data_IF_224569561244
#
_entry.id   IF_224569561244
#
_cell.length_a   1.000
_cell.length_b   1.000
_cell.length_c   1.000
_cell.angle_alpha   90.00
_cell.angle_beta   90.00
_cell.angle_gamma   90.00
#
_symmetry.space_group_name_H-M   'P 1'
#
loop_
_entity.id
_entity.type
_entity.pdbx_description
1 polymer ?
#
# COMPACT_ATOMS: atom_id res chain seq x y z
N UNK A 1 30.23 4.81 13.80
CA UNK A 1 28.77 4.74 12.47
C UNK A 1 29.04 5.85 11.64
N UNK A 2 29.70 6.36 10.66
CA UNK A 2 29.64 7.07 9.52
C UNK A 2 28.34 7.71 8.92
N UNK A 3 28.06 8.52 9.61
CA UNK A 3 27.02 9.28 9.28
C UNK A 3 26.88 9.18 7.82
N UNK A 4 26.48 8.27 6.84
CA UNK A 4 25.86 8.47 5.30
C UNK A 4 25.08 9.84 5.29
N UNK A 5 25.77 11.27 4.57
CA UNK A 5 24.89 12.24 4.64
C UNK A 5 24.27 12.26 3.40
N UNK A 6 22.65 11.99 3.45
CA UNK A 6 22.01 11.75 2.31
C UNK A 6 21.21 13.16 1.71
N UNK A 7 22.44 14.09 1.91
CA UNK A 7 22.07 15.72 1.09
C UNK A 7 23.16 15.79 0.47
N UNK A 8 24.15 14.72 0.07
CA UNK A 8 25.20 14.60 -1.08
C UNK A 8 24.74 14.03 -2.59
N UNK A 9 24.85 14.40 -3.38
CA UNK A 9 24.74 13.77 -4.77
C UNK A 9 25.88 12.84 -4.65
N UNK A 10 25.27 11.45 -5.14
CA UNK A 10 26.24 10.69 -4.90
C UNK A 10 26.29 9.89 -6.39
N UNK A 11 27.17 9.30 -7.05
CA UNK A 11 26.67 8.69 -8.33
C UNK A 11 26.26 7.20 -7.96
N UNK A 12 26.18 6.17 -8.88
CA UNK A 12 25.77 5.17 -8.61
C UNK A 12 27.06 4.07 -8.23
N UNK A 13 28.09 4.34 -8.94
CA UNK A 13 29.11 3.40 -8.59
C UNK A 13 29.25 3.54 -7.26
N UNK A 14 29.57 4.46 -6.62
CA UNK A 14 29.76 5.26 -5.40
C UNK A 14 28.96 4.55 -4.34
N UNK A 15 27.51 4.88 -4.66
CA UNK A 15 26.86 4.58 -3.94
C UNK A 15 26.38 2.80 -3.87
N UNK A 16 26.42 1.55 -5.21
CA UNK A 16 27.06 0.58 -4.91
C UNK A 16 27.79 0.26 -3.97
N UNK A 17 28.84 0.69 -4.00
CA UNK A 17 30.30 0.23 -2.93
C UNK A 17 29.95 1.02 -1.63
N UNK A 18 28.87 1.50 -1.28
CA UNK A 18 29.40 2.53 0.33
C UNK A 18 28.36 1.70 0.83
N UNK A 19 28.60 1.20 2.23
CA UNK A 19 27.93 0.29 2.95
C UNK A 19 27.08 1.37 3.60
N UNK A 20 25.69 0.54 3.75
CA UNK A 20 24.62 1.48 3.86
C UNK A 20 24.07 1.08 4.69
N UNK A 21 23.46 1.51 6.09
CA UNK A 21 23.20 0.66 7.40
C UNK A 21 21.37 -0.24 6.44
N UNK A 22 20.94 -1.13 6.35
CA UNK A 22 20.22 -1.93 6.56
C UNK A 22 18.50 -1.05 7.23
N UNK A 23 17.20 -0.90 6.64
CA UNK A 23 16.45 -0.66 7.04
C UNK A 23 15.78 -1.05 8.48
N UNK A 24 15.92 -0.07 9.15
CA UNK A 24 15.86 -0.46 11.07
C UNK A 24 14.12 -0.88 10.93
N UNK A 25 13.67 -1.79 11.09
CA UNK A 25 12.24 -2.10 11.29
C UNK A 25 12.20 -2.58 13.31
N UNK A 26 10.74 -2.23 13.37
CA UNK A 26 9.82 -1.83 14.43
C UNK A 26 8.89 -3.16 14.57
N UNK A 27 8.83 -3.56 13.61
CA UNK A 27 8.23 -5.22 13.36
C UNK A 27 8.60 -6.11 12.16
N UNK A 28 9.81 -6.85 12.23
CA UNK A 28 10.21 -7.22 10.99
C UNK A 28 9.27 -7.13 10.14
N UNK A 29 9.75 -7.44 8.90
CA UNK A 29 8.83 -7.36 7.70
C UNK A 29 7.40 -6.88 7.28
N UNK A 30 7.00 -5.83 8.82
CA UNK A 30 5.34 -5.55 8.83
C UNK A 30 5.71 -4.13 9.05
N UNK A 31 7.03 -3.19 10.09
CA UNK A 31 6.44 -1.81 10.27
C UNK A 31 8.14 -1.33 10.17
N UNK A 32 8.51 -0.53 9.00
CA UNK A 32 9.96 -0.33 9.11
C UNK A 32 9.81 1.24 9.75
N UNK A 33 11.02 1.97 10.24
CA UNK A 33 11.28 3.28 10.11
C UNK A 33 10.43 3.96 8.90
N UNK A 34 10.28 5.16 9.38
CA UNK A 34 9.51 6.38 8.34
C UNK A 34 7.84 6.06 8.73
N UNK A 35 7.32 7.08 7.60
CA UNK A 35 5.88 7.14 7.97
C UNK A 35 4.67 6.27 7.84
N UNK A 36 4.51 5.44 8.76
CA UNK A 36 3.30 4.65 8.49
C UNK A 36 2.27 4.64 8.85
N UNK A 37 1.00 4.24 8.07
CA UNK A 37 -0.60 4.85 8.72
C UNK A 37 -1.39 3.07 8.86
N UNK A 38 -1.99 3.22 9.74
CA UNK A 38 -3.10 2.52 10.53
C UNK A 38 -4.55 2.88 9.82
N UNK A 39 -4.70 2.51 9.04
CA UNK A 39 -6.43 2.89 8.83
C UNK A 39 -7.48 1.81 8.35
N UNK A 40 -8.84 2.53 9.03
CA UNK A 40 -9.82 1.31 9.48
C UNK A 40 -11.02 1.97 10.19
N UNK A 41 -12.46 1.51 9.54
CA UNK A 41 -13.50 2.08 9.99
C UNK A 41 -13.14 2.31 11.55
N UNK A 42 -14.03 3.19 12.24
CA UNK A 42 -14.84 3.79 13.70
C UNK A 42 -14.80 1.96 14.20
N UNK A 43 -14.15 2.09 15.51
CA UNK A 43 -14.41 0.85 16.16
C UNK A 43 -14.22 -0.23 15.88
N UNK A 44 -13.53 -0.40 14.82
CA UNK A 44 -12.45 -1.68 13.93
C UNK A 44 -11.83 -2.05 15.57
N UNK A 45 -11.26 -1.59 16.34
CA UNK A 45 -10.35 -1.92 17.05
C UNK A 45 -9.18 -1.52 16.61
N UNK A 46 -8.80 -0.46 16.19
CA UNK A 46 -7.36 0.04 16.30
C UNK A 46 -6.92 0.98 17.47
N UNK A 47 -7.03 1.40 18.08
CA UNK A 47 -7.04 1.74 19.18
C UNK A 47 -6.04 0.53 20.32
N UNK A 48 -6.86 -0.73 20.03
CA UNK A 48 -6.28 -1.90 21.23
C UNK A 48 -5.15 -2.72 20.41
N UNK A 49 -5.39 -2.44 18.55
CA UNK A 49 -4.34 -3.21 18.67
C UNK A 49 -3.17 -2.37 18.62
N UNK A 50 -3.02 -1.21 18.46
CA UNK A 50 -2.03 -0.06 18.23
C UNK A 50 -1.37 -0.10 20.21
N UNK A 51 -2.54 -0.01 21.17
CA UNK A 51 -1.91 -0.31 22.69
C UNK A 51 -1.06 -1.40 22.76
N UNK A 52 -1.81 -2.89 22.58
CA UNK A 52 -1.31 -4.02 22.41
C UNK A 52 0.34 -4.27 21.31
N UNK A 53 0.24 -3.87 20.38
CA UNK A 53 1.72 -3.43 19.77
C UNK A 53 2.59 -2.78 20.48
N UNK A 54 2.10 -1.50 21.15
CA UNK A 54 3.25 -0.96 21.65
C UNK A 54 3.70 -1.69 22.86
N UNK A 55 3.11 -2.05 23.62
CA UNK A 55 3.33 -2.73 24.86
C UNK A 55 4.25 -4.17 24.27
N UNK A 56 4.16 -4.72 23.31
CA UNK A 56 4.70 -5.76 22.92
C UNK A 56 6.47 -5.38 22.37
N UNK A 57 6.65 -4.46 21.46
CA UNK A 57 7.38 -3.28 21.88
C UNK A 57 8.17 -2.98 22.36
N UNK A 58 7.83 -2.12 23.98
CA UNK A 58 8.32 -1.68 24.23
C UNK A 58 8.95 -2.86 25.49
N UNK A 59 7.93 -4.05 25.57
CA UNK A 59 8.86 -5.25 26.14
C UNK A 59 9.97 -6.05 25.46
N UNK A 60 9.83 -6.12 24.48
CA UNK A 60 10.76 -7.17 23.27
C UNK A 60 9.73 -8.34 23.30
N UNK A 61 8.71 -8.33 22.99
CA UNK A 61 7.80 -9.44 22.70
C UNK A 61 7.74 -10.07 21.63
N UNK A 62 6.73 -10.89 21.28
CA UNK A 62 6.48 -11.32 20.09
C UNK A 62 5.15 -10.70 19.63
N UNK A 63 5.13 -10.44 18.16
CA UNK A 63 4.17 -9.83 17.23
C UNK A 63 3.70 -10.62 15.87
N UNK A 64 3.06 -11.40 15.94
CA UNK A 64 2.86 -12.50 14.93
C UNK A 64 3.95 -13.42 14.58
N UNK A 65 4.46 -14.11 15.42
CA UNK A 65 5.58 -14.60 15.42
C UNK A 65 6.92 -14.46 15.08
N UNK A 66 7.13 -12.67 15.09
CA UNK A 66 8.44 -11.97 14.82
C UNK A 66 8.76 -11.73 16.14
N UNK A 67 10.17 -12.17 16.49
CA UNK A 67 10.69 -11.80 17.73
C UNK A 67 10.77 -10.10 17.51
N UNK A 68 10.58 -9.32 18.38
CA UNK A 68 11.02 -7.64 18.76
C UNK A 68 11.89 -7.75 19.59
N UNK A 69 12.81 -6.52 19.01
CA UNK A 69 14.08 -6.13 20.16
C UNK A 69 13.26 -4.84 21.04
N UNK A 70 13.46 -4.88 21.97
CA UNK A 70 13.05 -3.75 23.07
C UNK A 70 13.31 -2.59 22.50
N UNK A 71 12.21 -1.82 22.28
CA UNK A 71 13.00 -0.30 21.86
C UNK A 71 11.60 0.86 22.59
N UNK A 72 11.54 1.61 23.37
CA UNK A 72 11.00 3.09 23.97
C UNK A 72 9.85 2.98 22.93
N UNK A 73 8.76 2.93 22.90
CA UNK A 73 7.57 3.76 22.12
C UNK A 73 6.88 5.05 23.20
N UNK A 74 6.74 5.86 22.11
CA UNK A 74 5.81 7.34 22.67
C UNK A 74 4.32 7.09 22.19
N UNK A 75 3.34 6.93 22.65
CA UNK A 75 1.91 6.46 22.40
C UNK A 75 1.25 7.77 22.45
N UNK A 76 0.88 8.96 21.13
CA UNK A 76 0.10 10.01 21.69
C UNK A 76 -1.92 9.46 21.82
N UNK A 77 -2.62 8.92 22.57
CA UNK A 77 -3.23 8.79 22.65
C UNK A 77 -4.20 10.13 23.04
N UNK A 78 -4.41 10.69 21.83
CA UNK A 78 -4.81 12.38 22.01
C UNK A 78 -6.86 11.90 21.86
N UNK A 79 -7.69 11.25 21.65
CA UNK A 79 -8.78 10.75 22.05
C UNK A 79 -8.93 9.64 23.11
N UNK A 80 -8.51 9.80 24.08
CA UNK A 80 -7.93 8.82 25.15
C UNK A 80 -7.50 9.53 26.38
N UNK A 81 -8.08 9.09 27.66
CA UNK A 81 -7.96 9.56 28.90
C UNK A 81 -6.96 8.37 29.41
N UNK A 82 -6.05 8.58 30.45
CA UNK A 82 -5.31 7.90 31.18
C UNK A 82 -5.97 6.99 32.25
N UNK A 83 -6.98 7.59 32.74
CA UNK A 83 -8.12 5.87 33.28
C UNK A 83 -8.86 5.32 32.20
N UNK A 84 -8.65 5.34 30.93
CA UNK A 84 -8.95 4.74 30.16
C UNK A 84 -8.18 3.77 29.29
N UNK A 85 -7.23 4.16 29.28
CA UNK A 85 -5.34 3.66 28.85
C UNK A 85 -5.31 2.74 29.94
N UNK A 86 -5.30 3.20 31.26
CA UNK A 86 -4.64 2.43 32.28
C UNK A 86 -5.96 1.05 32.59
N UNK A 87 -7.33 1.21 32.42
CA UNK A 87 -8.20 0.32 31.99
C UNK A 87 -8.18 -0.98 30.92
N UNK A 88 -7.67 -0.52 29.72
CA UNK A 88 -6.73 -1.36 28.49
C UNK A 88 -6.03 -1.97 28.81
N UNK A 89 -4.68 -1.70 29.20
CA UNK A 89 -3.77 -2.56 29.64
C UNK A 89 -3.94 -3.03 30.75
N UNK A 90 -4.98 -3.50 32.02
CA UNK A 90 -5.16 -3.96 32.88
C UNK A 90 -5.98 -5.24 32.01
N UNK A 91 -6.62 -5.23 31.22
CA UNK A 91 -7.39 -5.99 30.37
C UNK A 91 -6.50 -6.65 29.21
N UNK A 92 -5.30 -6.05 28.66
CA UNK A 92 -4.70 -6.83 27.68
C UNK A 92 -3.66 -7.36 28.49
N UNK A 93 -3.37 -7.26 29.37
CA UNK A 93 -2.17 -8.04 30.02
C UNK A 93 -2.45 -7.66 31.38
N UNK A 94 -1.87 -8.90 32.70
CA UNK A 94 -2.07 -8.73 33.61
C UNK A 94 -0.65 -8.41 34.66
N UNK A 95 0.30 -8.77 33.88
CA UNK A 95 1.73 -8.80 34.49
C UNK A 95 2.33 -7.79 34.48
N UNK A 96 1.44 -6.67 34.21
CA UNK A 96 2.13 -4.98 34.25
C UNK A 96 2.20 -4.09 33.06
N UNK A 97 2.86 -2.99 33.63
CA UNK A 97 3.45 -1.75 32.15
C UNK A 97 4.69 -2.19 32.31
N UNK A 98 5.16 -1.26 31.26
CA UNK A 98 6.40 -1.15 30.96
C UNK A 98 7.16 0.07 30.73
N UNK A 99 8.05 0.75 31.26
CA UNK A 99 8.39 1.37 31.75
C UNK A 99 9.08 2.44 30.11
N UNK A 100 9.41 1.85 29.05
CA UNK A 100 9.33 1.95 27.98
C UNK A 100 7.94 2.45 27.35
N UNK A 101 7.29 2.27 27.91
CA UNK A 101 5.76 2.55 27.08
C UNK A 101 5.72 4.17 27.67
N UNK A 102 5.46 4.87 26.81
CA UNK A 102 5.03 6.47 27.08
C UNK A 102 3.59 6.96 26.75
N UNK A 103 3.02 7.72 27.53
CA UNK A 103 1.86 7.98 27.01
C UNK A 103 2.35 9.38 27.37
N UNK A 104 0.97 9.96 26.26
CA UNK A 104 0.46 11.88 25.87
C UNK A 104 -0.75 11.82 25.44
N UNK A 105 -1.69 12.26 26.25
CA UNK A 105 -3.15 12.57 26.12
C UNK A 105 -3.67 14.13 25.66
N UNK A 106 -2.70 14.87 24.84
CA UNK A 106 -2.24 15.99 24.88
C UNK A 106 -0.89 16.25 23.86
N UNK A 107 -1.25 17.59 22.49
CA UNK A 107 0.00 17.50 21.81
C UNK A 107 -0.63 18.99 20.87
N UNK A 108 0.06 19.74 20.62
CA UNK A 108 0.06 20.49 19.53
C UNK A 108 -0.35 20.14 18.24
N UNK A 109 -0.50 20.96 17.46
CA UNK A 109 -0.74 20.51 16.19
C UNK A 109 0.76 20.34 15.14
N UNK A 110 0.25 19.32 14.15
CA UNK A 110 1.43 19.92 13.16
C UNK A 110 1.85 20.96 12.44
N UNK A 111 3.09 21.39 12.41
CA UNK A 111 3.44 22.81 12.66
C UNK A 111 3.53 23.68 13.42
N UNK A 112 2.48 22.88 14.76
CA UNK A 112 2.12 24.13 15.86
C UNK A 112 2.58 23.55 17.12
N UNK A 113 4.11 22.91 17.32
CA UNK A 113 4.75 22.36 18.30
C UNK A 113 4.56 20.85 18.24
N UNK A 114 4.02 19.88 17.77
CA UNK A 114 4.49 18.62 17.73
C UNK A 114 4.98 18.28 17.38
N UNK A 115 5.76 18.61 16.16
CA UNK A 115 7.65 17.86 15.89
C UNK A 115 8.39 18.30 17.45
N UNK A 116 8.30 19.30 17.81
CA UNK A 116 8.98 20.23 18.76
C UNK A 116 8.87 19.19 19.96
N UNK A 117 7.55 18.55 20.71
CA UNK A 117 7.47 17.73 21.29
C UNK A 117 7.88 16.19 21.39
N UNK A 118 7.72 15.71 20.07
CA UNK A 118 8.35 14.66 19.84
C UNK A 118 10.01 14.76 19.77
N UNK A 119 10.63 15.80 19.11
CA UNK A 119 11.89 16.09 19.31
C UNK A 119 12.58 15.65 21.33
N UNK A 120 11.88 16.38 21.50
CA UNK A 120 11.83 16.64 23.37
C UNK A 120 11.65 15.36 24.12
N UNK A 121 10.49 14.26 23.37
CA UNK A 121 10.53 13.01 23.64
C UNK A 121 11.42 12.32 23.43
N UNK A 122 11.93 12.50 22.03
CA UNK A 122 13.28 11.36 21.45
C UNK A 122 14.38 12.05 22.27
N UNK A 123 14.90 13.24 22.81
CA UNK A 123 16.23 13.70 23.60
C UNK A 123 16.11 13.34 25.09
N UNK A 124 14.82 13.14 25.98
CA UNK A 124 14.86 12.45 27.21
C UNK A 124 14.70 10.76 26.89
N UNK A 125 14.17 10.37 26.38
CA UNK A 125 14.14 8.77 25.69
C UNK A 125 14.66 8.29 25.02
N UNK A 126 15.92 8.31 25.02
CA UNK A 126 16.92 7.56 23.57
C UNK A 126 16.51 6.70 23.70
N UNK A 127 16.40 6.34 22.31
CA UNK A 127 16.26 4.86 21.56
C UNK A 127 14.52 4.42 21.18
N UNK A 128 13.97 5.61 21.36
CA UNK A 128 12.74 5.48 20.98
C UNK A 128 12.51 5.10 19.54
N UNK A 129 11.74 4.41 19.35
CA UNK A 129 11.65 3.33 17.31
C UNK A 129 10.41 3.61 17.28
N UNK A 130 9.41 4.00 18.09
CA UNK A 130 8.35 3.88 17.57
C UNK A 130 7.42 5.53 18.13
N UNK A 131 6.90 6.23 17.21
CA UNK A 131 5.87 7.45 18.08
C UNK A 131 4.27 6.74 16.92
N UNK A 132 3.11 6.80 17.81
CA UNK A 132 1.96 6.32 17.51
C UNK A 132 1.58 7.74 17.82
N UNK A 133 0.36 8.53 16.76
CA UNK A 133 -0.41 9.48 17.02
C UNK A 133 -1.99 8.87 16.56
N UNK A 134 -2.89 8.48 17.75
CA UNK A 134 -3.97 8.29 18.13
C UNK A 134 -5.00 9.54 17.90
N UNK A 135 -5.51 10.29 16.96
CA UNK A 135 -5.48 10.16 15.67
C UNK A 135 -4.94 11.34 15.00
N UNK A 136 -4.52 11.09 13.59
CA UNK A 136 -4.14 11.83 12.85
C UNK A 136 -5.31 13.30 13.02
N UNK A 137 -6.24 13.44 12.90
CA UNK A 137 -7.39 14.06 12.78
C UNK A 137 -6.95 15.27 13.68
N UNK A 138 -6.53 14.83 14.83
CA UNK A 138 -6.57 15.19 16.02
C UNK A 138 -4.90 16.47 15.94
N UNK A 139 -4.35 16.25 15.10
CA UNK A 139 -3.10 16.83 15.31
C UNK A 139 -3.21 17.77 14.00
N UNK A 140 -4.39 17.32 13.23
CA UNK A 140 -3.93 18.30 11.38
C UNK A 140 -3.84 19.61 11.88
N UNK A 141 -3.37 20.47 10.69
CA UNK A 141 -3.43 21.83 10.62
C UNK A 141 -4.75 22.15 10.24
N UNK A 142 -5.31 23.38 10.86
CA UNK A 142 -6.72 24.05 10.15
C UNK A 142 -6.08 25.11 9.39
N UNK A 143 -5.90 24.70 8.44
CA UNK A 143 -6.43 25.91 7.23
C UNK A 143 -7.22 26.00 6.62
N UNK A 144 -7.85 27.79 6.80
CA UNK A 144 -9.08 27.94 6.26
C UNK A 144 -9.29 28.04 4.82
N UNK A 145 -7.58 28.58 4.29
CA UNK A 145 -7.75 28.28 2.65
C UNK A 145 -7.07 27.67 1.93
N UNK A 146 -6.80 26.86 0.81
CA UNK A 146 -6.31 26.24 0.59
C UNK A 146 -6.98 24.92 -0.26
N UNK A 147 -5.92 24.04 -1.19
CA UNK A 147 -6.73 22.54 -1.45
C UNK A 147 -6.14 21.66 -0.46
N UNK A 148 -7.27 20.41 0.15
CA UNK A 148 -7.36 19.66 0.57
C UNK A 148 -6.48 18.38 0.25
N UNK A 149 -6.01 18.23 -0.69
CA UNK A 149 -4.44 17.74 -1.17
C UNK A 149 -3.46 18.55 -0.98
N UNK A 150 -3.12 19.66 -0.99
CA UNK A 150 -2.06 20.34 -0.59
C UNK A 150 -1.86 20.59 0.93
N UNK A 151 -3.12 20.58 1.87
CA UNK A 151 -2.83 20.54 3.49
C UNK A 151 -2.58 19.37 3.80
N UNK A 152 -2.81 18.04 3.37
CA UNK A 152 -2.53 16.86 3.40
C UNK A 152 -1.60 16.11 3.09
N UNK A 153 -0.80 16.55 2.33
CA UNK A 153 0.73 16.97 1.15
C UNK A 153 1.58 17.34 2.65
N UNK A 154 1.31 18.49 2.54
CA UNK A 154 1.99 19.08 3.63
C UNK A 154 2.43 18.44 5.07
N UNK A 155 1.01 18.58 5.78
CA UNK A 155 0.86 17.64 6.71
C UNK A 155 2.11 16.64 7.31
N UNK A 156 1.27 15.32 6.12
CA UNK A 156 2.56 14.14 6.04
C UNK A 156 3.65 13.98 5.58
N UNK A 157 4.46 15.33 5.09
CA UNK A 157 5.83 15.63 4.42
C UNK A 157 6.31 15.79 6.04
N UNK A 158 5.91 17.00 6.39
CA UNK A 158 6.51 17.28 7.79
C UNK A 158 6.55 15.70 8.98
N UNK A 159 5.93 14.77 9.14
CA UNK A 159 5.95 14.27 9.88
C UNK A 159 7.00 12.84 8.99
N UNK A 160 6.78 12.81 7.63
CA UNK A 160 8.09 11.96 7.22
C UNK A 160 9.20 12.38 7.17
N UNK A 161 9.47 13.73 7.27
CA UNK A 161 10.97 13.94 7.41
C UNK A 161 11.67 14.26 9.01
N UNK A 162 10.38 14.62 9.92
CA UNK A 162 10.57 14.27 11.23
C UNK A 162 11.01 12.59 11.65
N UNK A 163 10.14 11.61 10.88
CA UNK A 163 10.78 10.27 10.65
C UNK A 163 12.11 9.75 10.19
N UNK A 164 12.03 10.29 9.28
CA UNK A 164 13.15 10.37 8.35
C UNK A 164 14.53 10.85 9.29
N UNK A 165 14.43 11.83 10.02
CA UNK A 165 15.63 12.37 10.31
C UNK A 165 16.22 11.57 11.86
N UNK A 166 15.11 11.01 12.33
CA UNK A 166 15.26 10.48 13.59
C UNK A 166 15.77 9.07 13.10
N UNK A 167 15.56 8.48 12.05
CA UNK A 167 15.43 7.37 11.56
C UNK A 167 13.99 6.39 12.90
N UNK A 168 12.88 7.14 13.12
CA UNK A 168 12.32 6.56 13.70
C UNK A 168 10.83 5.75 13.12
N UNK A 169 10.05 5.00 13.46
CA UNK A 169 9.10 4.83 12.39
C UNK A 169 7.43 5.93 13.66
N UNK A 170 6.82 6.89 12.61
CA UNK A 170 5.88 7.61 12.90
C UNK A 170 4.55 6.54 12.81
N UNK A 171 3.77 5.94 13.43
CA UNK A 171 2.87 5.73 12.83
C UNK A 171 1.08 6.34 13.26
N UNK A 172 0.72 6.41 12.18
CA UNK A 172 -0.73 7.22 11.84
C UNK A 172 -1.99 6.60 12.33
N UNK A 173 -2.57 6.57 13.01
CA UNK A 173 -4.20 5.96 12.91
C UNK A 173 -5.02 6.96 12.52
N UNK A 174 -5.79 6.43 11.71
CA UNK A 174 -6.87 7.31 10.62
C UNK A 174 -7.68 6.53 10.12
N UNK A 175 -8.81 7.16 9.87
CA UNK A 175 -10.48 6.77 9.73
C UNK A 175 -10.12 6.56 8.01
N UNK A 176 -11.38 5.81 8.12
CA UNK A 176 -11.79 5.30 6.52
C UNK A 176 -13.19 6.29 5.98
N UNK A 177 -13.55 6.60 5.07
CA UNK A 177 -14.16 7.47 4.23
C UNK A 177 -15.59 6.37 4.67
N UNK A 178 -16.81 6.97 4.44
CA UNK A 178 -18.11 5.91 4.37
C UNK A 178 -18.28 5.30 3.37
N UNK A 179 -18.15 6.16 2.27
CA UNK A 179 -18.48 5.56 0.74
C UNK A 179 -17.34 4.54 0.76
N UNK A 180 -18.23 2.94 0.00
CA UNK A 180 -17.16 2.54 -0.60
C UNK A 180 -16.39 2.33 -1.93
N UNK A 181 -15.52 1.83 -1.97
CA UNK A 181 -14.40 2.05 -3.14
C UNK A 181 -13.76 0.54 -3.42
N UNK A 182 -13.81 0.42 -5.02
CA UNK A 182 -13.33 -0.85 -5.26
C UNK A 182 -12.10 -1.49 -4.62
N UNK A 183 -10.72 -0.50 -4.73
CA UNK A 183 -9.86 -0.99 -4.27
C UNK A 183 -10.37 -0.35 -2.53
N UNK A 184 -10.02 -1.34 -1.72
CA UNK A 184 -10.13 -0.93 0.04
C UNK A 184 -9.19 0.14 0.25
N UNK A 185 -8.16 0.56 -0.04
CA UNK A 185 -7.07 1.42 0.17
C UNK A 185 -7.13 2.59 0.08
N UNK A 186 -8.61 2.68 -1.30
CA UNK A 186 -8.87 3.90 -1.74
C UNK A 186 -10.10 4.51 -0.77
N UNK A 187 -10.21 4.04 0.20
CA UNK A 187 -11.27 4.35 1.41
C UNK A 187 -10.70 5.00 2.38
N UNK A 188 -9.13 5.18 2.39
CA UNK A 188 -8.69 5.86 3.44
C UNK A 188 -8.95 7.48 3.13
N UNK A 189 -9.50 8.04 4.64
CA UNK A 189 -9.85 9.32 4.70
C UNK A 189 -8.68 10.24 4.30
N UNK A 190 -9.74 11.54 3.42
CA UNK A 190 -8.75 12.27 3.34
C UNK A 190 -8.15 12.47 1.23
N UNK A 191 -7.33 13.18 1.12
CA UNK A 191 -6.63 13.32 -0.35
C UNK A 191 -5.80 12.15 -0.61
N UNK A 192 -5.51 11.47 -2.15
CA UNK A 192 -4.61 11.09 -2.28
C UNK A 192 -3.42 11.48 -1.70
N UNK A 193 -2.66 12.39 -1.38
CA UNK A 193 -1.92 12.85 -0.39
C UNK A 193 -1.11 12.24 0.44
N UNK A 194 -2.10 12.06 1.43
CA UNK A 194 -2.38 10.89 2.47
C UNK A 194 -1.65 9.74 2.46
N UNK A 195 -1.54 8.98 1.24
CA UNK A 195 -1.69 7.68 1.20
C UNK A 195 -0.44 7.65 0.29
N UNK A 196 -0.34 8.68 -0.51
CA UNK A 196 1.52 8.67 -1.47
C UNK A 196 2.51 9.28 -0.84
N UNK A 197 2.22 9.29 0.70
CA UNK A 197 3.64 10.16 1.25
C UNK A 197 4.13 9.09 2.54
N UNK A 198 2.96 8.25 2.50
CA UNK A 198 3.34 6.74 3.77
C UNK A 198 4.19 5.73 2.68
N UNK A 199 5.18 5.33 3.60
CA UNK A 199 6.12 4.59 3.43
C UNK A 199 5.31 3.14 3.47
N UNK A 200 4.57 3.09 4.53
CA UNK A 200 3.85 1.95 4.75
C UNK A 200 2.53 1.72 5.22
N UNK A 201 1.63 1.20 4.90
CA UNK A 201 -0.15 1.19 5.11
C UNK A 201 -0.31 0.31 5.47
N UNK A 202 -1.29 -0.29 6.60
CA UNK A 202 -1.75 -0.99 7.13
C UNK A 202 -3.05 -0.61 7.00
N UNK A 203 -3.89 -1.48 6.63
CA UNK A 203 -5.75 -1.42 6.38
C UNK A 203 -6.26 -2.57 7.35
N UNK A 204 -7.17 -2.11 8.30
CA UNK A 204 -7.93 -3.22 8.96
C UNK A 204 -9.13 -2.97 8.45
N UNK A 205 -9.93 -4.16 8.07
CA UNK A 205 -11.06 -4.30 7.90
C UNK A 205 -11.23 -5.09 9.18
N UNK A 206 -12.81 -4.76 9.57
CA UNK A 206 -13.57 -5.67 10.07
C UNK A 206 -15.26 -5.67 10.17
N UNK A 207 -15.40 -6.80 9.87
CA UNK A 207 -17.20 -6.31 10.34
C UNK A 207 -17.38 -6.50 10.96
N UNK A 208 -18.73 -5.95 11.74
CA UNK A 208 -19.57 -5.44 12.74
C UNK A 208 -19.85 -6.75 13.57
N UNK A 209 -19.22 -6.63 14.99
CA UNK A 209 -19.22 -7.70 15.29
C UNK A 209 -18.89 -9.39 15.08
N UNK A 210 -17.95 -9.25 13.95
CA UNK A 210 -17.03 -10.37 14.03
C UNK A 210 -15.75 -10.56 15.23
N UNK A 211 -15.36 -11.57 15.38
CA UNK A 211 -14.15 -11.92 15.98
C UNK A 211 -13.13 -11.78 15.52
N UNK A 212 -13.05 -12.11 13.69
CA UNK A 212 -12.32 -11.57 12.83
C UNK A 212 -12.16 -10.35 12.32
N UNK A 213 -10.73 -10.27 11.92
CA UNK A 213 -10.47 -9.07 10.79
C UNK A 213 -9.14 -9.31 10.17
N UNK A 214 -9.38 -8.68 8.93
CA UNK A 214 -8.38 -8.17 7.76
C UNK A 214 -7.45 -7.41 8.16
N UNK A 215 -6.30 -7.64 8.12
CA UNK A 215 -5.36 -6.29 8.10
C UNK A 215 -4.58 -6.53 6.88
N UNK A 216 -4.41 -5.82 5.78
CA UNK A 216 -4.04 -5.60 4.76
C UNK A 216 -2.60 -4.74 4.84
N UNK A 217 -1.33 -5.03 4.46
CA UNK A 217 -0.49 -4.38 5.03
C UNK A 217 0.38 -3.80 3.22
N UNK A 218 1.14 -2.88 3.32
CA UNK A 218 1.53 -2.61 1.66
C UNK A 218 2.39 -1.80 2.48
N UNK A 219 3.94 -1.52 1.24
CA UNK A 219 4.68 -0.09 1.13
C UNK A 219 5.86 -0.46 0.54
N UNK A 220 6.52 0.58 0.56
CA UNK A 220 8.06 0.36 -0.49
C UNK A 220 8.79 -0.34 0.12
N UNK A 221 9.17 -0.61 1.59
CA UNK A 221 10.21 -2.07 2.26
C UNK A 221 8.96 -3.33 2.29
N UNK A 222 7.92 -2.78 2.01
CA UNK A 222 7.49 -4.35 2.70
C UNK A 222 6.54 -5.15 1.69
N UNK A 223 6.65 -6.01 1.46
CA UNK A 223 5.97 -7.34 0.74
C UNK A 223 4.55 -7.02 1.05
N UNK A 224 3.34 -6.68 -0.06
CA UNK A 224 2.31 -6.76 0.46
C UNK A 224 1.84 -8.25 0.67
N UNK A 225 1.07 -7.77 1.76
CA UNK A 225 0.46 -9.06 2.31
C UNK A 225 -1.11 -8.86 2.76
N UNK A 226 -1.52 -9.90 3.29
CA UNK A 226 -3.02 -9.90 4.30
C UNK A 226 -2.87 -10.40 5.37
N UNK A 227 -2.90 -10.60 6.83
CA UNK A 227 -3.01 -11.17 7.80
C UNK A 227 -4.26 -10.66 8.39
N UNK A 228 -5.29 -12.70 8.57
CA UNK A 228 -6.30 -12.59 9.28
C UNK A 228 -5.89 -13.12 10.79
N UNK A 229 -6.81 -11.83 11.60
CA UNK A 229 -6.37 -11.56 12.74
C UNK A 229 -8.07 -11.77 13.52
N UNK A 230 -8.13 -12.89 14.71
CA UNK A 230 -8.69 -12.34 15.90
C UNK A 230 -8.95 -11.99 16.92
N UNK A 231 -9.82 -11.37 17.27
CA UNK A 231 -9.54 -10.41 18.36
C UNK A 231 -10.39 -11.32 19.53
N UNK A 232 -9.57 -11.54 20.67
CA UNK A 232 -9.83 -12.55 21.98
C UNK A 232 -9.08 -11.81 23.29
N UNK A 233 -9.38 -11.65 24.10
CA UNK A 233 -9.04 -10.86 25.03
C UNK A 233 -8.38 -9.50 25.27
N UNK A 234 -8.98 -8.64 24.11
CA UNK A 234 -8.70 -7.35 23.87
C UNK A 234 -7.39 -7.56 23.17
N UNK A 235 -6.86 -8.76 22.69
CA UNK A 235 -5.64 -9.00 21.83
C UNK A 235 -6.25 -9.10 20.64
N UNK A 236 -5.17 -8.92 19.59
CA UNK A 236 -5.30 -9.86 17.95
C UNK A 236 -4.01 -10.79 17.82
N UNK A 237 -4.75 -11.75 17.80
CA UNK A 237 -3.95 -13.63 17.52
C UNK A 237 -4.08 -13.46 15.95
N UNK A 238 -2.90 -13.97 15.13
CA UNK A 238 -2.21 -14.50 14.12
C UNK A 238 -3.74 -16.03 13.62
N UNK A 239 -4.13 -15.64 12.96
CA UNK A 239 -4.66 -16.83 12.40
C UNK A 239 -4.22 -17.24 10.96
N UNK A 240 -4.35 -16.36 10.22
CA UNK A 240 -3.43 -16.63 8.76
C UNK A 240 -2.63 -15.26 8.09
N UNK A 241 -1.65 -15.94 7.79
CA UNK A 241 -0.78 -14.49 6.53
C UNK A 241 -0.83 -15.32 5.56
N UNK A 242 -1.04 -14.05 4.67
CA UNK A 242 -0.47 -14.46 2.79
C UNK A 242 -0.01 -13.36 2.37
N UNK A 243 0.95 -13.49 1.35
CA UNK A 243 1.54 -12.59 0.47
C UNK A 243 0.94 -12.47 -0.65
N UNK A 244 0.81 -11.58 -0.62
CA UNK A 244 0.39 -11.40 -2.61
C UNK A 244 0.67 -12.24 -3.57
N UNK A 245 1.79 -12.54 -3.97
CA UNK A 245 1.92 -13.57 -4.29
C UNK A 245 1.68 -15.36 -4.22
N UNK A 246 1.48 -15.63 -2.89
CA UNK A 246 0.55 -16.56 -2.33
C UNK A 246 -0.86 -16.37 -2.55
N UNK A 247 -1.34 -15.11 -2.24
CA UNK A 247 -2.84 -15.28 -2.95
C UNK A 247 -2.83 -15.29 -4.73
N UNK A 248 -2.19 -14.58 -5.06
CA UNK A 248 -1.78 -14.57 -6.82
C UNK A 248 -1.89 -16.18 -7.58
N UNK A 249 -1.43 -17.04 -6.20
CA UNK A 249 -1.24 -18.66 -6.57
C UNK A 249 -2.69 -19.25 -6.48
N UNK A 250 -3.30 -18.84 -5.54
CA UNK A 250 -4.28 -19.18 -4.97
C UNK A 250 -5.64 -18.83 -5.73
N UNK A 251 -5.32 -17.99 -6.16
CA UNK A 251 -6.84 -16.73 -7.24
C UNK A 251 -6.28 -18.15 -8.60
N UNK A 252 -5.25 -18.76 -8.68
CA UNK A 252 -5.29 -19.46 -10.13
C UNK A 252 -6.08 -20.27 -10.10
N UNK A 253 -7.26 -20.86 -11.07
CA UNK A 253 -7.94 -22.65 -10.86
C UNK A 253 -6.87 -23.63 -11.06
N UNK A 254 -7.82 -24.53 -10.00
CA UNK A 254 -6.47 -25.69 -9.80
C UNK A 254 -6.84 -26.74 -11.17
N UNK A 255 -7.91 -26.44 -12.23
CA UNK A 255 -7.57 -27.50 -13.28
C UNK A 255 -6.77 -26.32 -14.25
N UNK A 256 -6.02 -24.81 -14.44
CA UNK A 256 -4.96 -24.76 -14.77
C UNK A 256 -3.82 -25.16 -14.75
N UNK A 257 -3.53 -25.43 -13.55
CA UNK A 257 -2.08 -26.16 -12.84
C UNK A 257 -2.74 -27.63 -13.33
N UNK A 258 -3.72 -28.56 -13.42
CA UNK A 258 -3.75 -30.02 -13.90
C UNK A 258 -3.18 -29.69 -15.83
N UNK A 259 -3.82 -28.70 -16.36
CA UNK A 259 -3.16 -28.86 -17.30
C UNK A 259 -2.07 -27.86 -17.81
N UNK A 260 -1.10 -27.47 -16.96
CA UNK A 260 0.20 -26.92 -17.09
C UNK A 260 0.98 -28.61 -16.82
N UNK A 261 0.65 -28.98 -15.76
CA UNK A 261 1.52 -30.44 -15.24
C UNK A 261 1.19 -31.54 -16.59
N UNK A 262 0.16 -31.65 -17.36
CA UNK A 262 -0.13 -32.76 -18.32
C UNK A 262 1.04 -32.29 -19.08
N UNK A 263 1.15 -30.79 -19.80
CA UNK A 263 1.67 -30.35 -21.14
C UNK A 263 3.22 -30.36 -20.24
N UNK A 264 3.66 -30.25 -19.26
CA UNK A 264 5.14 -30.17 -18.95
C UNK A 264 5.74 -31.70 -19.25
N UNK A 265 4.70 -33.02 -19.04
CA UNK A 265 5.22 -34.05 -19.80
C UNK A 265 5.12 -34.41 -21.20
N UNK A 266 5.44 -33.84 -22.08
CA UNK A 266 5.24 -33.10 -23.52
C UNK A 266 6.42 -32.48 -23.97
N UNK A 267 7.31 -32.73 -24.87
CA UNK A 267 8.03 -31.83 -25.56
C UNK A 267 7.60 -31.01 -26.30
N UNK A 268 6.24 -31.26 -27.05
CA UNK A 268 5.40 -30.52 -27.60
C UNK A 268 3.83 -30.82 -27.87
N UNK A 269 3.24 -30.01 -27.59
CA UNK A 269 1.87 -30.25 -27.63
C UNK A 269 0.92 -29.81 -28.71
N UNK A 270 0.15 -29.66 -29.68
CA UNK A 270 -0.93 -29.20 -30.54
C UNK A 270 -2.05 -29.57 -30.43
N UNK A 271 -3.12 -28.53 -30.26
CA UNK A 271 -4.61 -29.13 -30.68
C UNK A 271 -5.22 -27.90 -30.07
N UNK A 272 -6.69 -28.36 -30.26
CA UNK A 272 -7.73 -27.13 -29.46
C UNK A 272 -7.82 -27.03 -27.90
N UNK A 273 -8.65 -25.53 -27.55
CA UNK A 273 -8.25 -26.02 -26.05
C UNK A 273 -9.25 -27.00 -25.59
N UNK A 274 -10.52 -27.30 -25.86
CA UNK A 274 -11.45 -28.81 -25.96
C UNK A 274 -10.71 -30.07 -25.80
N UNK A 275 -9.41 -30.23 -27.05
CA UNK A 275 -8.63 -31.31 -26.96
C UNK A 275 -7.46 -31.01 -25.53
N UNK A 276 -7.43 -30.16 -25.55
CA UNK A 276 -6.20 -29.97 -24.03
C UNK A 276 -6.83 -30.80 -22.56
N UNK A 277 -7.62 -29.52 -22.75
CA UNK A 277 -8.73 -30.15 -21.42
C UNK A 277 -9.20 -31.56 -21.00
N UNK A 278 -9.56 -31.91 -22.41
CA UNK A 278 -9.68 -33.78 -22.10
C UNK A 278 -8.56 -34.32 -21.90
N UNK A 279 -7.22 -34.17 -22.71
CA UNK A 279 -6.62 -34.76 -22.68
C UNK A 279 -5.47 -34.62 -20.76
N UNK A 280 -5.75 -33.50 -20.50
CA UNK A 280 -5.03 -32.94 -19.27
C UNK A 280 -6.48 -33.43 -18.11
N UNK A 281 -7.22 -34.54 -18.59
CA UNK A 281 -8.57 -34.79 -17.66
C UNK A 281 -9.20 -33.88 -17.16
N UNK A 282 -9.69 -32.50 -17.58
CA UNK A 282 -9.98 -31.26 -16.87
C UNK A 282 -11.33 -31.64 -17.57
N UNK A 283 -12.97 -31.14 -16.56
CA UNK A 283 -13.76 -31.67 -16.76
C UNK A 283 -14.63 -30.07 -16.42
N UNK A 284 -15.94 -29.78 -16.83
CA UNK A 284 -16.69 -28.80 -16.40
C UNK A 284 -16.36 -27.55 -16.87
N UNK A 285 -14.85 -27.12 -17.23
CA UNK A 285 -14.22 -25.91 -17.89
C UNK A 285 -14.82 -25.73 -19.38
N UNK A 286 -15.13 -24.29 -19.64
CA UNK A 286 -15.84 -24.05 -21.35
C UNK A 286 -14.23 -23.80 -21.68
N UNK A 287 -14.35 -23.99 -23.02
CA UNK A 287 -12.47 -23.65 -23.99
C UNK A 287 -12.61 -22.44 -23.82
N UNK A 288 -13.31 -21.32 -24.12
CA UNK A 288 -13.25 -19.72 -24.00
C UNK A 288 -12.54 -19.37 -22.51
N UNK A 289 -13.17 -19.99 -21.67
CA UNK A 289 -12.89 -20.11 -19.91
C UNK A 289 -11.65 -20.01 -20.01
N UNK A 290 -10.94 -21.65 -20.20
CA UNK A 290 -9.52 -22.06 -20.60
C UNK A 290 -8.44 -21.18 -21.24
N UNK A 291 -8.86 -20.77 -22.50
CA UNK A 291 -7.97 -19.92 -23.43
C UNK A 291 -7.69 -18.33 -22.56
N UNK A 292 -8.72 -17.85 -22.13
CA UNK A 292 -8.72 -16.24 -21.19
C UNK A 292 -7.62 -17.12 -20.18
N UNK A 293 -7.78 -17.89 -18.99
CA UNK A 293 -7.05 -18.17 -18.03
C UNK A 293 -5.97 -18.41 -18.55
N UNK A 294 -5.81 -19.01 -19.57
CA UNK A 294 -4.28 -19.48 -19.60
C UNK A 294 -4.07 -18.13 -19.90
N UNK A 295 -3.96 -16.92 -21.16
CA UNK A 295 -3.39 -15.83 -21.31
C UNK A 295 -3.27 -14.94 -20.07
N UNK A 296 -4.21 -15.23 -18.85
CA UNK A 296 -4.19 -14.23 -17.74
C UNK A 296 -2.87 -14.64 -16.61
N UNK A 297 -2.74 -15.93 -16.79
CA UNK A 297 -1.95 -16.84 -15.81
C UNK A 297 -0.55 -17.30 -16.12
N UNK A 298 -0.41 -17.34 -17.77
CA UNK A 298 0.76 -17.54 -18.53
C UNK A 298 1.89 -17.19 -17.75
N UNK A 299 2.69 -16.48 -17.59
CA UNK A 299 3.75 -16.29 -16.97
C UNK A 299 3.93 -16.86 -15.33
N UNK A 300 2.66 -16.94 -15.07
CA UNK A 300 2.88 -17.81 -13.54
C UNK A 300 2.67 -19.28 -13.53
N UNK A 301 2.09 -19.94 -14.26
CA UNK A 301 1.64 -20.99 -14.49
C UNK A 301 2.53 -21.96 -15.48
N UNK A 302 2.54 -21.31 -16.52
CA UNK A 302 3.51 -22.30 -17.54
C UNK A 302 4.46 -21.77 -18.17
N UNK A 303 4.90 -20.55 -18.38
CA UNK A 303 6.13 -20.09 -18.44
C UNK A 303 7.19 -20.39 -17.47
N UNK A 304 6.68 -20.69 -15.96
CA UNK A 304 7.41 -20.62 -14.84
C UNK A 304 7.80 -22.67 -14.81
N UNK A 305 7.33 -23.62 -15.86
CA UNK A 305 7.63 -24.52 -16.16
C UNK A 305 8.23 -24.67 -17.12
N UNK A 306 8.99 -23.74 -18.01
CA UNK A 306 9.73 -24.07 -19.28
C UNK A 306 9.05 -23.97 -20.39
N UNK A 307 7.38 -23.67 -20.30
CA UNK A 307 6.50 -24.24 -21.17
C UNK A 307 6.24 -22.93 -22.28
N UNK A 308 6.52 -22.49 -23.69
CA UNK A 308 6.42 -21.43 -24.21
C UNK A 308 4.73 -21.88 -25.16
N UNK A 309 4.04 -20.89 -25.08
CA UNK A 309 2.69 -20.82 -26.18
C UNK A 309 2.91 -19.99 -27.14
N UNK A 310 2.09 -20.65 -28.42
CA UNK A 310 1.67 -20.00 -29.77
C UNK A 310 -0.03 -20.26 -29.66
N UNK A 311 -0.21 -19.92 -30.55
CA UNK A 311 -1.89 -20.00 -30.92
C UNK A 311 -1.57 -19.35 -32.25
N UNK A 312 -2.89 -19.99 -33.11
CA UNK A 312 -2.75 -19.56 -34.69
C UNK A 312 -4.55 -19.86 -34.60
N UNK A 313 -5.56 -19.09 -35.38
CA UNK A 313 -6.38 -19.10 -35.97
C UNK A 313 -6.43 -19.75 -37.09
N UNK A 314 -7.43 -21.25 -37.00
CA UNK A 314 -7.54 -21.81 -38.59
C UNK A 314 -8.84 -21.48 -39.71
N UNK A 315 -9.30 -22.19 -40.53
CA UNK A 315 -10.46 -21.57 -41.11
C UNK A 315 -11.35 -22.13 -40.02
N UNK A 316 -11.49 -23.30 -39.24
CA UNK A 316 -12.34 -24.26 -38.30
C UNK A 316 -12.21 -23.93 -36.49
N UNK A 317 -11.35 -23.78 -36.41
CA UNK A 317 -10.41 -23.65 -35.23
C UNK A 317 -9.48 -23.04 -34.59
N UNK A 318 -9.20 -22.41 -33.43
CA UNK A 318 -8.07 -21.52 -33.15
C UNK A 318 -7.04 -22.75 -32.18
N UNK A 319 -5.80 -23.09 -33.07
CA UNK A 319 -5.39 -24.32 -32.48
C UNK A 319 -3.61 -23.93 -31.54
N UNK A 320 -3.76 -24.25 -30.06
CA UNK A 320 -2.70 -23.72 -29.16
C UNK A 320 -1.87 -24.69 -29.97
N UNK A 321 -0.38 -24.52 -29.24
CA UNK A 321 0.92 -24.82 -29.35
C UNK A 321 1.41 -24.64 -28.06
N UNK A 322 1.92 -25.86 -27.65
CA UNK A 322 2.86 -25.62 -26.30
C UNK A 322 4.45 -26.52 -26.55
N UNK A 323 5.39 -25.59 -26.51
CA UNK A 323 6.88 -26.22 -26.85
C UNK A 323 7.66 -26.18 -25.30
N UNK A 324 8.22 -27.04 -24.97
CA UNK A 324 9.21 -27.02 -23.86
C UNK A 324 10.88 -26.36 -23.96
N UNK A 325 11.11 -25.51 -23.33
CA UNK A 325 12.31 -24.91 -22.95
C UNK A 325 13.58 -25.78 -23.03
N UNK A 326 13.59 -26.55 -24.04
CA UNK A 326 14.68 -27.61 -23.29
C UNK A 326 15.97 -26.26 -23.93
N UNK A 327 16.92 -26.33 -22.68
CA UNK A 327 18.13 -25.92 -22.85
C UNK A 327 18.56 -26.27 -23.67
N UNK A 328 19.03 -25.27 -24.39
CA UNK A 328 20.06 -25.04 -25.50
C UNK A 328 21.44 -25.32 -25.28
N UNK A 329 22.25 -26.46 -24.41
CA UNK A 329 23.46 -26.84 -24.32
C UNK A 329 23.72 -26.77 -25.07
N UNK A 330 25.19 -25.90 -25.35
CA UNK A 330 26.28 -25.19 -26.33
C UNK A 330 26.63 -26.77 -26.96
N UNK A 331 26.26 -27.09 -28.36
CA UNK A 331 26.94 -28.13 -29.10
C UNK A 331 27.89 -27.25 -30.65
N UNK A 332 28.84 -26.75 -30.63
CA UNK A 332 29.75 -25.76 -31.16
C UNK A 332 29.88 -27.53 -32.11
N UNK A 333 29.74 -28.13 -33.26
CA UNK A 333 30.22 -28.83 -34.39
C UNK A 333 29.44 -28.35 -36.15
N UNK A 334 31.18 -27.83 -35.97
CA UNK A 334 30.99 -27.52 -37.20
C UNK A 334 30.92 -29.01 -38.66
N UNK A 335 29.79 -28.52 -39.41
CA UNK A 335 30.09 -29.10 -40.91
C UNK A 335 29.35 -29.18 -41.98
N UNK A 336 29.78 -28.42 -42.91
CA UNK A 336 28.77 -28.95 -44.63
C UNK A 336 28.09 -27.96 -44.69
N UNK A 337 28.33 -26.53 -45.71
CA UNK A 337 28.01 -26.63 -46.90
C UNK A 337 27.47 -27.58 -47.52
N UNK A 338 26.32 -27.40 -48.91
CA UNK A 338 26.87 -27.53 -50.20
C UNK A 338 26.44 -25.84 -51.09
N UNK A 339 26.78 -25.39 -52.11
CA UNK A 339 26.57 -24.32 -52.73
C UNK A 339 25.59 -24.86 -53.87
N UNK A 340 24.55 -23.70 -54.04
CA UNK A 340 24.02 -23.39 -55.71
C UNK A 340 22.73 -22.47 -55.82
N UNK A 341 23.15 -21.53 -56.37
CA UNK A 341 22.16 -20.99 -57.32
C UNK A 341 21.28 -19.88 -57.41
N UNK A 342 21.34 -18.52 -57.84
CA UNK A 342 20.46 -17.84 -58.75
C UNK A 342 20.37 -16.33 -57.52
N UNK A 343 20.92 -15.29 -57.98
CA UNK A 343 20.96 -13.71 -57.99
C UNK A 343 19.27 -13.59 -58.78
N UNK A 344 18.44 -12.36 -58.71
CA UNK A 344 19.18 -11.08 -58.81
C UNK A 344 18.64 -10.09 -58.04
N UNK A 345 19.59 -9.08 -58.09
CA UNK A 345 19.44 -7.90 -57.43
C UNK A 345 18.24 -6.90 -57.71
N UNK A 346 17.76 -6.35 -55.97
CA UNK A 346 18.08 -4.62 -55.89
C UNK A 346 16.19 -4.00 -56.00
N UNK A 347 15.15 -3.09 -55.78
CA UNK A 347 16.24 -2.38 -54.91
C UNK A 347 15.58 -1.51 -53.68
N UNK A 348 16.66 -1.10 -52.69
CA UNK A 348 16.14 -0.01 -51.43
C UNK A 348 14.93 0.82 -51.50
N UNK A 349 14.42 0.94 -50.06
CA UNK A 349 14.59 2.21 -50.00
C UNK A 349 14.55 2.08 -48.13
N UNK A 350 15.07 2.72 -47.70
CA UNK A 350 14.81 3.21 -46.59
C UNK A 350 13.75 3.70 -45.68
N UNK A 351 13.30 3.99 -44.58
CA UNK A 351 12.33 5.30 -43.70
C UNK A 351 12.48 4.78 -42.44
N UNK A 352 13.07 5.20 -41.51
CA UNK A 352 13.16 5.52 -39.93
C UNK A 352 11.50 5.98 -40.09
N UNK A 353 10.86 6.18 -39.10
CA UNK A 353 10.51 7.00 -38.10
C UNK A 353 10.80 7.72 -37.58
N UNK A 354 10.90 9.38 -37.99
CA UNK A 354 11.48 10.12 -36.68
C UNK A 354 10.44 10.98 -35.47
N UNK A 355 11.17 10.87 -34.81
CA UNK A 355 10.52 11.80 -33.19
C UNK A 355 9.63 12.98 -33.99
N UNK A 356 8.73 13.03 -32.76
CA UNK A 356 7.77 14.61 -32.72
C UNK A 356 8.48 15.55 -32.43
N UNK A 357 9.04 16.35 -32.57
CA UNK A 357 9.28 17.72 -31.98
C UNK A 357 8.42 18.50 -32.74
N UNK A 358 8.20 19.68 -31.03
CA UNK A 358 7.36 20.55 -31.48
C UNK A 358 7.33 22.17 -32.02
N UNK A 359 6.83 22.70 -33.24
CA UNK A 359 6.98 24.38 -32.93
C UNK A 359 5.28 24.07 -33.93
N UNK A 360 4.83 25.49 -33.58
CA UNK A 360 5.08 26.73 -33.16
C UNK A 360 4.42 27.28 -33.96
N UNK A 361 3.04 28.47 -33.53
CA UNK A 361 3.10 29.51 -34.32
C UNK A 361 1.51 29.30 -34.73
N UNK A 362 0.88 30.48 -34.12
CA UNK A 362 -0.02 31.56 -34.45
C UNK A 362 -1.07 31.92 -35.51
N UNK A 363 -2.00 33.02 -35.07
CA UNK A 363 -3.13 33.79 -35.26
C UNK A 363 -4.48 32.93 -35.16
N UNK A 364 -5.42 33.89 -34.83
CA UNK A 364 -6.89 34.03 -34.67
C UNK A 364 -7.50 34.60 -33.95
N UNK A 365 -7.04 36.13 -33.86
CA UNK A 365 -8.46 37.04 -32.93
C UNK A 365 -9.86 36.53 -33.50
N UNK A 366 -10.51 36.44 -32.36
CA UNK A 366 -11.96 36.88 -32.56
C UNK A 366 -12.61 37.42 -31.34
N UNK A 367 -12.91 38.61 -31.72
CA UNK A 367 -13.49 39.84 -30.45
C UNK A 367 -14.91 39.35 -30.77
N UNK A 368 -15.56 39.33 -30.10
CA UNK A 368 -17.37 39.66 -29.65
C UNK A 368 -17.49 39.59 -27.92
N UNK A 369 -17.37 41.33 -28.24
CA UNK A 369 -18.50 42.18 -27.58
C UNK A 369 -19.76 41.75 -26.97
N UNK A 370 -20.51 42.16 -25.48
CA UNK A 370 -21.28 41.68 -25.22
C UNK A 370 -21.55 41.79 -23.41
N UNK A 371 -22.04 43.52 -23.51
CA UNK A 371 -22.62 43.90 -22.11
C UNK A 371 -23.43 43.08 -21.47
N UNK A 372 -23.96 43.71 -20.34
CA UNK A 372 -24.51 43.06 -19.11
C UNK A 372 -26.13 43.11 -18.97
N UNK A 373 -26.30 42.52 -18.44
CA UNK A 373 -27.78 42.60 -17.65
C UNK A 373 -28.50 42.72 -16.21
N UNK A 374 -28.89 43.83 -15.77
CA UNK A 374 -28.94 44.61 -14.53
C UNK A 374 -30.33 44.08 -14.48
N UNK A 375 -30.12 43.92 -12.81
CA UNK A 375 -31.54 43.35 -11.91
C UNK A 375 -32.82 44.05 -11.64
N UNK A 376 -33.43 43.58 -11.40
CA UNK A 376 -34.01 44.57 -10.02
C UNK A 376 -34.41 43.90 -8.54
N UNK A 377 -34.33 44.66 -7.30
CA UNK A 377 -35.72 44.88 -6.79
C UNK A 377 -35.24 44.06 -5.67
N UNK A 378 -34.64 44.65 -4.48
CA UNK A 378 -35.37 44.45 -2.65
C UNK A 378 -36.91 45.12 -3.19
N UNK A 379 -37.14 45.13 -1.63
CA UNK A 379 -37.46 45.48 -0.51
C UNK A 379 -38.36 44.50 0.41
N UNK A 380 -37.45 44.93 2.07
CA UNK A 380 -38.20 44.34 2.99
C UNK A 380 -37.45 44.69 4.50
N UNK A 381 -37.22 45.54 4.74
CA UNK A 381 -36.98 45.54 6.46
C UNK A 381 -38.24 44.89 7.60
N UNK A 382 -38.11 44.36 8.20
CA UNK A 382 -38.51 44.02 9.50
C UNK A 382 -37.88 43.86 10.64
N UNK A 383 -37.46 44.38 11.65
CA UNK A 383 -36.67 44.26 12.74
C UNK A 383 -38.07 43.34 13.63
N UNK A 384 -37.40 42.28 14.21
CA UNK A 384 -37.73 41.87 15.71
C UNK A 384 -36.65 41.73 16.36
N UNK A 385 -36.48 43.12 17.79
CA UNK A 385 -35.83 42.84 18.98
C UNK A 385 -36.21 41.87 19.59
N UNK A 386 -34.59 40.99 20.10
CA UNK A 386 -34.88 40.01 21.19
C UNK A 386 -35.20 40.60 22.37
N UNK A 387 -36.35 39.40 23.39
CA UNK A 387 -36.54 40.00 24.46
C UNK A 387 -35.84 38.93 25.48
N UNK A 388 -35.36 39.42 26.73
CA UNK A 388 -34.77 38.67 27.50
C UNK A 388 -35.38 37.61 28.32
N UNK A 389 -35.14 36.30 28.77
CA UNK A 389 -35.55 35.40 29.42
C UNK A 389 -34.30 35.15 30.93
N UNK A 390 -35.00 35.92 32.10
CA UNK A 390 -34.16 35.72 33.57
C UNK A 390 -33.65 33.98 33.35
N UNK A 391 -32.62 33.90 34.44
CA UNK A 391 -32.53 33.11 35.07
C UNK A 391 -33.63 32.96 36.38
N UNK A 392 -33.54 31.48 36.90
CA UNK A 392 -33.62 31.27 38.59
C UNK A 392 -32.40 30.90 39.10
N UNK A 393 -32.43 32.31 40.68
CA UNK A 393 -32.01 31.70 41.20
C UNK A 393 -31.93 30.27 41.92
N UNK A 394 -30.96 30.25 42.78
CA UNK A 394 -30.80 28.86 43.86
C UNK A 394 -31.41 28.44 45.08
N UNK A 395 -31.46 27.54 44.99
CA UNK A 395 -32.07 27.00 47.01
C UNK A 395 -31.51 25.74 47.45
N UNK A 396 -30.31 25.70 47.95
CA UNK A 396 -30.32 24.46 48.97
C UNK A 396 -30.09 23.13 48.55
#
# INVERSE_FOLDING_TARGET
MTNFDETKTIDAETLWNTPIPPVRWVVPDLLPAGLSILAGASKAGKSWLCLWLCLQIARGGQVWGRQISPQPVLYLCLEDTFNRIQGRLLQIDGEGGSPNLLFQTRSGGIGQGLEAEITTALKHHPGIGLVVIDTLQKVRSVEPFGSAYAADYRDMSALKQLADAHHICILLVHHLRKQGAEDPFAQISGSTGIIGAADTIWLLQRQRMSPTARLQVTGRDVESRALTLEFNDCVWDLLEETTDRQQAERAVPAWLWRAADFLAGQAVWQGTASQLLTAAGVDGVQPNQFTRSLVQHYHQVFASRGLRFASRRTANARLLTFTRDDDDGDDDTVAGSPSVGGIPKTPSSSSSPSFWTRDGNEHGLCVATGQPFAGPGAPGTMGVTPNPVALPEAAR
#
